data_IF_526422148408
#
_entry.id   IF_526422148408
#
_cell.length_a   1.000
_cell.length_b   1.000
_cell.length_c   1.000
_cell.angle_alpha   90.00
_cell.angle_beta   90.00
_cell.angle_gamma   90.00
#
_symmetry.space_group_name_H-M   'P 1'
#
loop_
_entity.id
_entity.type
_entity.pdbx_description
1 polymer ?
#
# COMPACT_ATOMS: atom_id res chain seq x y z
N UNK A 1 -17.89 -7.39 -12.90
CA UNK A 1 -18.84 -6.45 -13.43
C UNK A 1 -17.53 -5.14 -13.29
N UNK A 2 -17.24 -4.12 -14.33
CA UNK A 2 -16.75 -2.69 -14.14
C UNK A 2 -17.60 -1.75 -12.76
N UNK A 3 -16.65 -1.46 -12.57
CA UNK A 3 -16.71 -0.82 -11.16
C UNK A 3 -16.46 0.90 -11.81
N UNK A 4 -17.35 2.09 -11.23
CA UNK A 4 -17.20 3.31 -11.67
C UNK A 4 -15.42 3.85 -11.71
N UNK A 5 -14.44 3.23 -11.00
CA UNK A 5 -13.26 3.49 -10.47
C UNK A 5 -12.43 2.44 -11.42
N UNK A 6 -13.12 1.01 -11.65
CA UNK A 6 -11.78 0.09 -12.30
C UNK A 6 -12.64 -0.32 -13.64
N UNK A 7 -12.14 -0.40 -14.56
CA UNK A 7 -13.06 -1.44 -15.77
C UNK A 7 -12.14 -2.80 -16.27
N UNK A 8 -11.24 -3.13 -15.17
CA UNK A 8 -10.82 -4.40 -15.12
C UNK A 8 -11.98 -5.48 -15.37
N UNK A 9 -11.77 -6.56 -16.01
CA UNK A 9 -12.52 -7.74 -16.46
C UNK A 9 -12.44 -8.63 -14.70
N UNK A 10 -13.73 -9.43 -14.48
CA UNK A 10 -13.16 -10.74 -13.10
C UNK A 10 -12.18 -11.31 -14.12
N UNK A 11 -11.17 -11.64 -13.18
CA UNK A 11 -9.96 -12.41 -13.27
C UNK A 11 -8.84 -11.66 -13.62
N UNK A 12 -8.72 -10.22 -14.35
CA UNK A 12 -7.83 -9.87 -14.86
C UNK A 12 -6.71 -9.35 -13.79
N UNK A 13 -7.10 -9.38 -12.48
CA UNK A 13 -6.04 -9.07 -11.53
C UNK A 13 -5.45 -10.47 -11.10
N UNK A 14 -4.34 -10.47 -10.65
CA UNK A 14 -3.75 -11.47 -9.19
C UNK A 14 -4.62 -12.05 -8.14
N UNK A 15 -4.20 -12.58 -7.49
CA UNK A 15 -4.38 -12.58 -6.01
C UNK A 15 -3.56 -11.53 -4.92
N UNK A 16 -2.60 -11.11 -5.70
CA UNK A 16 -1.58 -10.52 -4.89
C UNK A 16 -1.38 -8.85 -5.74
N UNK A 17 -1.57 -7.81 -4.74
CA UNK A 17 -1.25 -6.92 -5.93
C UNK A 17 -0.72 -5.78 -4.90
N UNK A 18 0.74 -5.53 -5.83
CA UNK A 18 1.42 -4.05 -4.66
C UNK A 18 0.94 -2.96 -5.37
N UNK A 19 0.38 -1.94 -4.15
CA UNK A 19 0.12 -0.94 -4.14
C UNK A 19 0.38 0.55 -3.91
N UNK A 20 1.46 0.98 -4.96
CA UNK A 20 1.51 2.27 -5.09
C UNK A 20 0.75 3.58 -5.25
N UNK A 21 1.09 4.82 -4.22
CA UNK A 21 0.25 5.57 -4.43
C UNK A 21 0.22 6.34 -6.29
N UNK A 22 1.22 6.26 -6.50
CA UNK A 22 1.60 7.09 -8.00
C UNK A 22 1.14 6.34 -9.04
N UNK A 23 0.39 6.16 -9.66
CA UNK A 23 0.30 5.47 -11.00
C UNK A 23 1.49 5.60 -12.12
N UNK A 24 1.98 6.32 -11.75
CA UNK A 24 3.46 6.25 -12.61
C UNK A 24 4.45 5.35 -12.36
N UNK A 25 4.54 5.24 -11.08
CA UNK A 25 5.23 4.03 -10.15
C UNK A 25 4.79 2.85 -10.19
N UNK A 26 3.11 3.07 -10.24
CA UNK A 26 2.77 1.77 -10.57
C UNK A 26 2.76 1.10 -12.38
N UNK A 27 2.93 1.92 -13.24
CA UNK A 27 3.89 1.70 -14.35
C UNK A 27 5.63 0.97 -14.44
N UNK A 28 5.91 2.25 -13.55
CA UNK A 28 7.36 1.53 -13.45
C UNK A 28 7.67 0.49 -13.12
N UNK A 29 6.93 -0.48 -11.97
CA UNK A 29 7.11 -1.39 -11.30
C UNK A 29 6.73 -2.59 -12.35
N UNK A 30 5.79 -2.86 -12.88
CA UNK A 30 4.71 -3.29 -13.63
C UNK A 30 5.80 -3.64 -15.26
N UNK A 31 6.69 -2.56 -15.90
CA UNK A 31 7.69 -2.72 -17.08
C UNK A 31 8.62 -2.89 -16.35
N UNK A 32 9.53 -2.72 -15.31
CA UNK A 32 10.75 -3.11 -14.61
C UNK A 32 10.29 -4.57 -14.24
N UNK A 33 9.43 -4.58 -13.62
CA UNK A 33 9.89 -5.88 -12.84
C UNK A 33 8.72 -7.34 -13.39
N UNK A 34 7.92 -7.06 -13.86
CA UNK A 34 7.21 -8.26 -14.96
C UNK A 34 7.24 -8.41 -16.06
N UNK A 35 7.11 -9.78 -16.16
CA UNK A 35 7.12 -10.17 -17.44
C UNK A 35 5.60 -9.92 -18.10
N UNK A 36 5.63 -9.52 -19.51
CA UNK A 36 4.80 -9.49 -20.39
C UNK A 36 3.48 -8.61 -19.22
N UNK A 37 3.60 -7.33 -18.63
CA UNK A 37 2.63 -6.81 -17.98
C UNK A 37 1.43 -6.23 -18.94
N UNK A 38 0.23 -6.78 -18.53
CA UNK A 38 -1.13 -5.90 -19.61
C UNK A 38 -1.34 -4.95 -18.35
N UNK A 39 -1.88 -3.73 -19.24
CA UNK A 39 -2.95 -2.63 -18.42
C UNK A 39 -3.95 -3.31 -18.56
N UNK A 40 -4.57 -3.81 -17.26
CA UNK A 40 -5.94 -3.95 -17.12
C UNK A 40 -7.19 -3.20 -16.65
N UNK A 41 -5.90 -1.50 -16.07
CA UNK A 41 -6.93 -0.37 -15.44
C UNK A 41 -6.40 0.67 -15.84
N UNK A 42 -7.24 1.51 -16.32
CA UNK A 42 -6.69 3.35 -16.45
C UNK A 42 -7.62 4.13 -16.35
N UNK A 43 -8.89 3.41 -15.62
CA UNK A 43 -9.80 4.62 -15.45
C UNK A 43 -9.11 5.39 -14.33
N UNK A 44 -10.08 7.05 -14.65
CA UNK A 44 -9.17 8.15 -13.79
C UNK A 44 -7.25 8.69 -13.69
N UNK A 45 -7.08 7.91 -14.66
CA UNK A 45 -5.57 7.79 -14.97
C UNK A 45 -4.98 6.67 -13.78
N UNK A 46 -5.62 5.90 -12.59
CA UNK A 46 -5.29 4.94 -11.90
C UNK A 46 -4.52 3.76 -12.78
N UNK A 47 -3.55 3.44 -12.99
CA UNK A 47 -3.28 2.62 -13.69
C UNK A 47 -3.32 1.17 -12.88
N UNK A 48 -3.34 0.36 -13.26
CA UNK A 48 -3.66 -1.43 -13.18
C UNK A 48 -2.91 -2.41 -14.38
N UNK A 49 -1.90 -2.97 -13.60
CA UNK A 49 -1.21 -3.91 -14.49
C UNK A 49 -1.14 -5.27 -13.93
N UNK A 50 -0.88 -6.40 -14.48
CA UNK A 50 -0.77 -7.92 -14.32
C UNK A 50 0.52 -8.24 -15.08
N UNK A 51 0.73 -9.56 -14.36
CA UNK A 51 1.91 -9.79 -15.49
C UNK A 51 2.26 -11.50 -14.50
N UNK A 52 4.00 -11.64 -14.69
CA UNK A 52 4.14 -12.53 -13.62
C UNK A 52 5.75 -12.48 -13.18
N UNK A 53 6.19 -12.96 -12.16
CA UNK A 53 7.31 -12.44 -11.68
C UNK A 53 7.70 -13.52 -11.13
N UNK A 54 8.98 -14.04 -11.49
CA UNK A 54 9.02 -15.82 -11.45
C UNK A 54 8.40 -16.68 -11.68
N UNK A 55 7.62 -16.54 -12.33
CA UNK A 55 6.63 -17.73 -12.25
C UNK A 55 5.05 -17.49 -11.63
N UNK A 56 5.34 -16.41 -10.35
CA UNK A 56 4.05 -16.14 -10.10
C UNK A 56 3.01 -14.74 -10.91
N UNK A 57 1.90 -14.69 -10.55
CA UNK A 57 1.55 -13.89 -11.38
C UNK A 57 1.05 -12.60 -10.15
N UNK A 58 1.20 -11.61 -10.47
CA UNK A 58 1.28 -10.41 -10.07
C UNK A 58 0.60 -9.37 -10.56
N UNK A 59 -0.02 -7.96 -9.93
CA UNK A 59 -0.34 -6.94 -9.69
C UNK A 59 0.06 -6.34 -9.74
N UNK A 60 0.29 -4.99 -9.95
CA UNK A 60 0.57 -3.74 -9.70
C UNK A 60 -0.67 -2.78 -9.85
N UNK A 61 -1.11 -1.91 -8.72
CA UNK A 61 -2.11 -1.08 -9.32
C UNK A 61 -2.09 0.02 -8.28
N UNK A 62 -2.36 1.09 -8.72
CA UNK A 62 -1.99 2.90 -7.96
C UNK A 62 -3.26 2.93 -7.07
N UNK A 63 -3.20 3.27 -6.05
CA UNK A 63 -3.94 3.61 -5.08
C UNK A 63 -4.70 5.22 -5.09
N UNK A 64 -3.62 6.16 -5.80
CA UNK A 64 -3.75 7.52 -5.74
C UNK A 64 -3.07 8.09 -3.73
N UNK A 65 -3.59 9.02 -3.44
CA UNK A 65 -3.12 10.09 -2.70
C UNK A 65 -4.02 9.92 -1.14
N UNK A 66 -4.22 9.55 -0.16
CA UNK A 66 -4.69 9.61 1.02
C UNK A 66 -5.66 8.62 1.83
N UNK A 67 -6.42 8.31 2.59
CA UNK A 67 -6.91 7.01 3.27
C UNK A 67 -8.31 6.85 2.01
N UNK A 68 -9.12 7.89 1.81
CA UNK A 68 -10.64 7.52 0.60
C UNK A 68 -10.06 7.35 0.08
N UNK A 69 -8.83 7.32 -0.90
CA UNK A 69 -8.87 7.05 -2.29
C UNK A 69 -8.08 5.84 -2.72
N UNK A 70 -7.23 5.05 -1.24
CA UNK A 70 -7.11 3.74 -1.30
C UNK A 70 -8.13 3.09 -0.45
N UNK A 71 -9.25 3.43 0.18
CA UNK A 71 -10.09 2.88 0.97
C UNK A 71 -11.20 2.32 -0.39
N UNK A 72 -11.25 3.41 -1.57
CA UNK A 72 -11.98 2.88 -3.18
C UNK A 72 -11.21 1.74 -3.53
N UNK A 73 -9.88 1.92 -4.27
CA UNK A 73 -8.92 1.37 -4.64
C UNK A 73 -9.40 -0.26 -3.64
N UNK A 74 -9.06 -0.39 -2.90
CA UNK A 74 -8.56 -1.57 -2.03
C UNK A 74 -10.08 -2.30 -1.70
N UNK A 75 -10.89 -1.40 -1.30
CA UNK A 75 -12.41 -1.91 -1.39
C UNK A 75 -12.72 -3.40 -2.59
N UNK A 76 -12.71 -2.59 -4.23
CA UNK A 76 -13.18 -2.77 -5.03
C UNK A 76 -12.39 -3.88 -5.24
N UNK A 77 -11.13 -4.18 -5.24
CA UNK A 77 -9.77 -5.36 -5.70
C UNK A 77 -10.23 -6.20 -4.71
N UNK A 78 -10.62 -6.40 -2.99
CA UNK A 78 -11.18 -7.40 -2.03
C UNK A 78 -12.52 -7.85 -2.84
N UNK A 79 -13.47 -6.99 -3.02
CA UNK A 79 -15.14 -7.57 -3.25
C UNK A 79 -15.45 -7.79 -4.65
N UNK A 80 -14.58 -7.46 -5.78
CA UNK A 80 -15.59 -7.00 -7.41
C UNK A 80 -14.40 -7.93 -7.63
N UNK A 81 -12.68 -8.22 -7.75
CA UNK A 81 -12.11 -8.89 -8.44
C UNK A 81 -11.39 -9.78 -7.62
N UNK A 82 -11.44 -10.57 -6.67
CA UNK A 82 -11.06 -11.61 -5.91
C UNK A 82 -9.68 -11.24 -5.40
N UNK A 83 -9.39 -10.40 -5.55
CA UNK A 83 -7.73 -10.04 -4.64
C UNK A 83 -7.93 -10.31 -3.36
N UNK A 84 -6.54 -11.26 -2.63
CA UNK A 84 -6.64 -11.67 -1.09
C UNK A 84 -5.64 -11.14 -0.49
N UNK A 85 -4.49 -10.61 -1.03
CA UNK A 85 -3.54 -9.93 -0.55
C UNK A 85 -3.04 -8.40 -1.32
N UNK A 86 -2.90 -7.16 -0.60
CA UNK A 86 -2.98 -5.77 -1.25
C UNK A 86 -0.93 -5.95 -0.51
N UNK A 87 0.38 -5.62 -0.86
CA UNK A 87 1.28 -5.08 0.10
C UNK A 87 0.65 -3.73 -0.87
N UNK A 88 0.75 -2.57 0.28
CA UNK A 88 1.27 -1.24 0.33
C UNK A 88 3.00 -0.89 -0.30
N UNK A 89 2.98 -0.19 -1.54
CA UNK A 89 4.52 0.09 -1.82
C UNK A 89 4.78 1.49 -1.77
N UNK A 90 4.98 2.08 -0.75
CA UNK A 90 4.99 3.76 -0.77
C UNK A 90 6.49 4.31 -0.31
N UNK A 91 6.30 5.71 -0.35
CA UNK A 91 7.02 6.69 0.02
C UNK A 91 6.59 7.19 1.71
N UNK A 92 7.70 7.35 2.60
CA UNK A 92 6.78 7.85 4.14
C UNK A 92 8.29 8.97 4.36
N UNK A 93 7.85 10.15 5.00
CA UNK A 93 8.45 10.84 5.93
C UNK A 93 9.20 10.19 7.16
N UNK A 94 10.21 9.99 7.28
CA UNK A 94 10.97 9.09 8.36
C UNK A 94 10.38 10.68 9.45
N UNK A 95 9.98 9.98 11.02
CA UNK A 95 10.40 10.97 11.68
C UNK A 95 10.72 10.46 13.36
N UNK A 96 11.46 9.04 13.16
CA UNK A 96 12.62 9.09 13.65
C UNK A 96 13.79 9.59 13.35
N UNK A 97 14.93 10.50 14.12
CA UNK A 97 16.00 10.77 13.73
C UNK A 97 17.23 9.69 13.53
N UNK A 98 16.96 8.82 13.64
CA UNK A 98 18.12 7.85 13.31
C UNK A 98 17.85 6.89 12.18
N UNK A 99 17.04 7.22 10.97
CA UNK A 99 16.51 6.54 9.92
C UNK A 99 17.04 7.60 9.06
N UNK A 100 18.11 7.06 8.01
CA UNK A 100 18.68 7.67 6.41
C UNK A 100 17.80 7.60 5.73
N UNK A 101 17.98 8.70 4.44
CA UNK A 101 17.17 9.05 3.51
C UNK A 101 17.68 7.82 2.62
N UNK A 102 16.58 7.26 1.93
CA UNK A 102 16.33 6.02 1.49
C UNK A 102 16.24 4.45 1.87
N UNK A 103 16.46 4.68 3.41
CA UNK A 103 16.04 3.27 3.91
C UNK A 103 14.28 2.80 3.36
N UNK A 104 14.51 1.75 3.67
CA UNK A 104 13.25 0.66 3.45
C UNK A 104 12.76 0.42 4.77
N UNK A 105 11.56 0.34 5.07
CA UNK A 105 10.67 -0.07 6.04
C UNK A 105 9.79 -0.51 6.37
N UNK A 106 9.17 -1.65 6.80
CA UNK A 106 7.97 -2.37 7.29
C UNK A 106 6.83 -1.51 8.14
N UNK A 107 5.72 -1.33 7.97
CA UNK A 107 4.66 -1.08 9.08
C UNK A 107 3.82 -2.21 9.59
N UNK A 108 4.11 -2.82 10.76
CA UNK A 108 3.21 -3.45 11.44
C UNK A 108 1.81 -3.14 12.18
N UNK A 109 2.12 -1.78 12.27
CA UNK A 109 0.47 -0.96 13.03
C UNK A 109 0.52 0.25 12.22
N UNK A 110 -0.57 0.80 12.24
CA UNK A 110 -0.57 2.27 11.65
C UNK A 110 -1.45 2.84 12.85
N UNK A 111 -0.95 4.24 13.16
CA UNK A 111 -1.64 5.25 14.11
C UNK A 111 -1.99 6.58 12.78
N UNK A 112 -3.17 6.83 13.71
CA UNK A 112 -3.79 7.36 12.26
C UNK A 112 -4.58 8.83 13.15
N UNK A 113 -5.13 10.14 12.55
CA UNK A 113 -5.34 10.79 12.87
C UNK A 113 -7.08 10.90 12.44
N UNK A 114 -7.51 10.08 11.40
CA UNK A 114 -8.62 10.16 10.43
C UNK A 114 -9.65 9.82 11.00
N UNK A 115 -10.20 10.15 10.82
CA UNK A 115 -12.12 9.61 11.85
C UNK A 115 -12.80 8.71 10.66
N UNK A 116 -11.96 7.97 9.57
CA UNK A 116 -12.07 7.05 8.13
C UNK A 116 -13.01 5.75 8.63
N UNK A 117 -12.60 5.94 10.27
CA UNK A 117 -12.97 4.57 10.58
C UNK A 117 -14.47 4.74 11.23
N UNK A 118 -14.90 5.86 12.08
CA UNK A 118 -16.01 6.10 12.60
C UNK A 118 -17.13 5.70 11.66
N UNK A 119 -17.19 5.46 10.38
CA UNK A 119 -17.83 4.88 9.60
C UNK A 119 -18.30 3.43 9.57
N UNK A 120 -17.67 2.74 10.59
CA UNK A 120 -18.13 1.07 10.86
C UNK A 120 -18.59 1.28 12.33
N UNK A 121 -18.74 1.76 12.93
CA UNK A 121 -19.41 2.05 14.10
C UNK A 121 -19.09 0.49 15.46
N UNK A 122 -17.84 1.04 15.60
CA UNK A 122 -17.47 -0.18 16.35
C UNK A 122 -17.37 -0.18 17.73
N UNK A 123 -18.02 1.01 18.24
CA UNK A 123 -17.67 1.37 19.46
C UNK A 123 -16.66 0.91 20.57
N UNK A 124 -15.67 0.78 19.91
CA UNK A 124 -14.14 0.60 20.43
C UNK A 124 -12.85 1.31 19.05
N UNK A 125 -12.16 1.22 20.03
CA UNK A 125 -10.71 1.81 19.11
C UNK A 125 -10.14 0.58 18.29
N UNK A 126 -10.24 0.52 16.93
CA UNK A 126 -9.34 -0.52 16.15
C UNK A 126 -8.31 -0.23 15.65
N UNK A 127 -7.00 -1.43 16.69
CA UNK A 127 -5.92 -0.95 16.50
C UNK A 127 -5.12 -1.71 14.95
N UNK A 128 -4.99 -0.90 13.77
CA UNK A 128 -4.80 -1.64 12.52
C UNK A 128 -3.59 -2.10 12.78
N UNK A 129 -3.15 -3.21 12.48
CA UNK A 129 -2.20 -4.24 12.57
C UNK A 129 -2.08 -4.87 10.98
N UNK A 130 -0.72 -4.97 10.64
CA UNK A 130 -0.53 -5.67 9.12
C UNK A 130 -0.70 -6.97 9.16
N UNK A 131 -1.34 -8.19 8.20
CA UNK A 131 -1.10 -9.16 8.32
C UNK A 131 0.68 -10.06 8.50
N UNK A 132 0.34 -10.58 9.54
CA UNK A 132 1.79 -11.14 10.03
C UNK A 132 2.73 -11.75 9.31
N UNK A 133 2.36 -12.87 8.28
CA UNK A 133 2.82 -13.68 7.25
C UNK A 133 3.16 -12.89 6.04
N UNK A 134 2.41 -11.62 5.15
CA UNK A 134 3.06 -11.27 4.84
C UNK A 134 4.32 -10.08 4.77
N UNK A 135 4.13 -9.73 6.51
CA UNK A 135 5.28 -9.05 7.25
C UNK A 135 6.73 -9.59 7.21
N UNK A 136 5.92 -11.03 7.90
CA UNK A 136 7.58 -12.35 7.87
C UNK A 136 8.61 -12.14 6.69
N UNK A 137 7.59 -12.83 5.35
CA UNK A 137 7.98 -12.93 4.25
C UNK A 137 8.45 -11.93 3.63
N UNK A 138 8.61 -10.02 4.22
CA UNK A 138 8.92 -9.48 3.49
C UNK A 138 10.22 -9.13 4.49
N UNK A 139 10.29 -9.38 5.64
CA UNK A 139 11.33 -9.02 6.66
C UNK A 139 12.75 -10.57 6.25
N UNK A 140 12.44 -11.86 5.57
CA UNK A 140 13.28 -12.61 5.29
C UNK A 140 13.70 -12.07 4.17
N UNK A 141 12.89 -11.73 2.67
CA UNK A 141 13.12 -11.27 1.86
C UNK A 141 14.19 -10.23 1.74
N UNK A 142 14.25 -9.33 2.46
CA UNK A 142 14.38 -7.89 3.12
C UNK A 142 16.08 -8.67 3.34
N UNK A 143 16.22 -9.50 4.84
CA UNK A 143 17.67 -10.43 4.52
C UNK A 143 18.20 -10.92 3.71
N UNK A 144 17.62 -11.82 3.17
CA UNK A 144 18.34 -12.52 1.58
C UNK A 144 18.88 -11.15 0.73
N UNK A 145 18.58 -10.51 0.89
CA UNK A 145 18.45 -9.31 -0.51
C UNK A 145 19.76 -8.09 0.35
N UNK A 146 20.59 -8.55 1.39
CA UNK A 146 21.09 -7.70 3.04
C UNK A 146 20.29 -6.71 3.26
N UNK A 147 19.28 -6.14 2.79
CA UNK A 147 18.67 -4.79 2.83
C UNK A 147 18.20 -4.62 4.12
N UNK A 148 18.57 -3.96 5.14
CA UNK A 148 18.09 -3.25 6.50
C UNK A 148 16.58 -2.96 6.40
N UNK A 149 15.82 -3.64 6.82
CA UNK A 149 14.43 -2.69 6.85
C UNK A 149 13.92 -3.05 8.25
N UNK A 150 14.20 -2.08 8.81
CA UNK A 150 13.20 -1.64 10.35
C UNK A 150 11.68 -1.97 10.36
N UNK A 151 11.07 -2.76 11.17
CA UNK A 151 9.84 -2.43 11.21
C UNK A 151 9.54 -1.91 12.47
N UNK A 152 8.12 -1.24 12.43
CA UNK A 152 7.43 -0.21 13.04
C UNK A 152 6.09 0.27 12.73
N UNK A 153 5.98 0.90 13.46
CA UNK A 153 4.40 2.01 13.30
C UNK A 153 4.58 3.03 12.51
N UNK A 154 3.70 2.94 11.59
CA UNK A 154 3.29 4.33 10.43
C UNK A 154 2.26 4.92 11.34
N UNK A 155 2.58 6.24 10.40
CA UNK A 155 1.60 6.78 10.68
C UNK A 155 0.69 8.07 9.23
N UNK A 156 -0.80 7.49 9.59
CA UNK A 156 -1.31 7.92 8.35
C UNK A 156 -2.07 9.17 8.70
N UNK A 157 -2.32 10.24 8.02
CA UNK A 157 -2.91 11.29 8.29
C UNK A 157 -3.79 11.86 7.17
N UNK A 158 -4.81 12.72 7.47
CA UNK A 158 -5.76 12.69 6.25
C UNK A 158 -5.40 14.59 6.03
N UNK A 159 -3.86 15.09 6.61
CA UNK A 159 -3.39 16.29 6.00
C UNK A 159 -2.06 15.98 6.00
N UNK A 160 -1.53 16.61 4.79
CA UNK A 160 0.23 15.84 4.66
C UNK A 160 0.72 17.29 5.44
N UNK A 161 0.89 18.54 5.18
CA UNK A 161 1.01 19.29 6.03
C UNK A 161 0.55 19.92 7.80
N UNK A 162 1.21 19.58 8.59
CA UNK A 162 1.13 20.02 9.99
C UNK A 162 1.61 21.42 10.57
N UNK A 163 1.04 21.83 9.84
CA UNK A 163 1.32 23.34 11.12
C UNK A 163 1.41 23.35 12.73
N UNK A 164 0.92 22.28 13.19
CA UNK A 164 1.30 22.56 14.37
C UNK A 164 2.75 21.47 15.07
N UNK A 165 3.32 20.86 14.07
CA UNK A 165 4.29 20.18 14.12
C UNK A 165 4.41 18.66 15.15
N UNK A 166 2.85 18.49 14.90
CA UNK A 166 2.72 17.16 16.08
C UNK A 166 3.73 16.20 15.37
N UNK A 167 3.51 15.97 14.40
CA UNK A 167 4.64 15.01 13.59
C UNK A 167 5.77 14.39 14.66
N UNK A 168 6.41 15.39 15.36
CA UNK A 168 7.99 15.07 15.67
C UNK A 168 7.76 14.61 17.41
N UNK A 169 6.13 14.73 17.83
CA UNK A 169 5.92 13.98 18.91
C UNK A 169 5.90 12.33 18.87
N UNK A 170 5.02 11.69 17.81
CA UNK A 170 5.39 10.09 17.11
C UNK A 170 6.75 9.58 17.41
N UNK A 171 7.84 10.37 16.43
CA UNK A 171 9.23 10.27 16.58
C UNK A 171 9.74 9.80 17.97
N UNK A 172 8.93 10.31 19.34
CA UNK A 172 9.24 9.93 20.30
C UNK A 172 8.61 8.56 21.03
N UNK A 173 7.80 8.54 20.45
CA UNK A 173 7.02 6.83 20.53
C UNK A 173 7.37 5.46 20.38
N UNK A 174 8.56 5.65 19.34
CA UNK A 174 9.00 4.56 18.54
C UNK A 174 8.69 4.51 17.40
#
# INVERSE_FOLDING_TARGET
MSTPHNNAKPGDFAKTVLMPGDPLRAKFIAETFLENPQLVNNVRGVQGYTGTYKGVRVSVMASGMGIPSIAIYSNELYTQYGVENIIRVGSAGAMRADMELGSVCAGMGACTNSSFADQYELGATYAPICNYDLLAAAVESANELGVKMPVGNLYSSDTFYDAAGRNARFGKMG
#
